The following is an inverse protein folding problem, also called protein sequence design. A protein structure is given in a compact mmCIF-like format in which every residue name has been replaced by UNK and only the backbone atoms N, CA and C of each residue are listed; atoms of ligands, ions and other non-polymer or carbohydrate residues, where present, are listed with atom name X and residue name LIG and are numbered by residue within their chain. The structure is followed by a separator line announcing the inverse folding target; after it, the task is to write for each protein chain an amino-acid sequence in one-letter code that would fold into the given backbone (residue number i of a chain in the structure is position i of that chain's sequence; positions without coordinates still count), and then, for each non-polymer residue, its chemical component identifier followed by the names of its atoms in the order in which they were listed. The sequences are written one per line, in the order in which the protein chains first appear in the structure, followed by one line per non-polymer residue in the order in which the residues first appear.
data_IF_271658179649
#
_entry.id   IF_271658179649
#
_cell.length_a   1.000
_cell.length_b   1.000
_cell.length_c   1.000
_cell.angle_alpha   90.00
_cell.angle_beta   90.00
_cell.angle_gamma   90.00
#
_symmetry.space_group_name_H-M   'P 1'
#
loop_
_entity.id
_entity.type
_entity.pdbx_description
1 polymer ?
#
# COMPACT_ATOMS: atom_id res chain seq x y z
N UNK A 1 -25.68 -25.87 -23.97
CA UNK A 1 -24.97 -24.37 -23.23
C UNK A 1 -24.81 -23.86 -21.76
N UNK A 2 -24.32 -24.60 -21.28
CA UNK A 2 -24.10 -23.53 -19.37
C UNK A 2 -23.70 -22.82 -19.23
N UNK A 3 -23.54 -21.03 -19.59
CA UNK A 3 -22.50 -20.72 -19.73
C UNK A 3 -22.44 -20.14 -18.21
N UNK A 4 -20.99 -20.07 -18.22
CA UNK A 4 -20.37 -18.32 -16.84
C UNK A 4 -21.38 -18.88 -15.09
N UNK A 5 -19.80 -18.86 -14.10
CA UNK A 5 -19.93 -18.20 -13.63
C UNK A 5 -18.13 -18.15 -13.60
N UNK A 6 -17.68 -17.27 -13.77
CA UNK A 6 -16.38 -16.35 -13.82
C UNK A 6 -16.09 -16.80 -11.45
N UNK A 7 -15.18 -18.04 -11.45
CA UNK A 7 -14.64 -17.27 -10.06
C UNK A 7 -13.50 -16.33 -10.33
N UNK A 8 -14.01 -15.24 -10.28
CA UNK A 8 -13.47 -14.03 -10.87
C UNK A 8 -12.20 -13.88 -9.36
N UNK A 9 -10.93 -14.06 -10.12
CA UNK A 9 -9.67 -13.72 -8.93
C UNK A 9 -10.28 -12.15 -8.20
N UNK A 10 -10.05 -12.68 -6.45
CA UNK A 10 -10.42 -11.83 -6.01
C UNK A 10 -8.88 -10.43 -5.69
N UNK A 11 -9.05 -9.44 -6.64
CA UNK A 11 -7.31 -8.87 -6.89
C UNK A 11 -7.50 -7.61 -5.25
N UNK A 12 -8.31 -7.82 -4.54
CA UNK A 12 -8.01 -6.80 -3.17
C UNK A 12 -7.01 -7.27 -1.92
N UNK A 13 -6.95 -5.99 -1.11
CA UNK A 13 -5.72 -6.11 -0.74
C UNK A 13 -5.49 -7.24 0.87
N UNK A 14 -6.60 -7.72 0.96
CA UNK A 14 -7.25 -8.33 2.02
C UNK A 14 -7.07 -10.10 1.73
N UNK A 15 -6.44 -10.27 0.33
CA UNK A 15 -6.51 -11.71 -0.46
C UNK A 15 -4.79 -11.83 -0.35
N UNK A 16 -4.27 -13.04 0.46
CA UNK A 16 -2.77 -13.03 0.98
C UNK A 16 -2.28 -13.80 -0.69
N UNK A 17 -2.82 -14.44 -1.68
CA UNK A 17 -2.39 -14.62 -3.21
C UNK A 17 -2.31 -13.13 -3.60
N UNK A 18 -2.68 -12.12 -3.46
CA UNK A 18 -2.07 -10.85 -4.07
C UNK A 18 -0.97 -10.06 -3.14
N UNK A 19 0.35 -10.58 -3.41
CA UNK A 19 1.63 -10.50 -2.87
C UNK A 19 1.96 -9.25 -3.12
N UNK A 20 1.70 -8.16 -4.72
CA UNK A 20 1.46 -6.73 -5.27
C UNK A 20 0.51 -6.61 -5.02
N UNK A 21 0.15 -5.31 -4.48
CA UNK A 21 -1.26 -4.55 -4.84
C UNK A 21 -0.65 -3.71 -6.20
N UNK A 22 -1.78 -3.03 -6.63
CA UNK A 22 -1.74 -2.46 -7.42
C UNK A 22 -0.95 -0.82 -6.68
N UNK A 23 0.40 -0.35 -7.58
CA UNK A 23 1.34 0.62 -7.01
C UNK A 23 1.57 1.00 -8.11
N UNK A 24 1.30 2.41 -8.58
CA UNK A 24 1.17 3.52 -9.24
C UNK A 24 2.80 4.21 -9.48
N UNK A 25 3.79 3.65 -10.62
CA UNK A 25 4.85 4.41 -10.96
C UNK A 25 5.35 5.39 -9.96
N UNK A 26 6.56 5.19 -10.01
CA UNK A 26 7.08 5.99 -9.59
C UNK A 26 8.70 6.14 -9.46
N UNK A 27 8.83 7.50 -9.92
CA UNK A 27 10.19 7.82 -10.58
C UNK A 27 11.19 8.73 -9.52
N UNK A 28 12.42 8.62 -9.57
CA UNK A 28 13.48 9.26 -8.43
C UNK A 28 14.37 9.39 -9.41
N UNK A 29 14.60 10.60 -9.26
CA UNK A 29 15.42 11.69 -9.96
C UNK A 29 15.89 12.75 -8.96
N UNK A 30 17.65 13.56 -10.45
CA UNK A 30 17.52 15.16 -9.55
C UNK A 30 17.28 15.96 -10.84
N UNK A 31 16.42 16.53 -9.90
CA UNK A 31 16.18 18.05 -11.05
C UNK A 31 17.44 19.09 -11.19
N UNK A 32 16.82 19.88 -11.87
CA UNK A 32 17.99 20.84 -12.29
C UNK A 32 18.51 22.34 -10.79
N UNK A 33 17.94 21.82 -9.55
CA UNK A 33 18.42 22.83 -8.62
C UNK A 33 19.34 21.35 -7.69
N UNK A 34 19.54 20.36 -8.11
CA UNK A 34 20.25 19.09 -7.13
C UNK A 34 19.58 18.36 -6.55
N UNK A 35 18.54 18.94 -6.33
CA UNK A 35 17.55 18.39 -5.59
C UNK A 35 17.15 16.68 -5.65
N UNK A 36 16.62 16.21 -4.99
CA UNK A 36 15.87 14.65 -5.26
C UNK A 36 14.69 14.83 -4.96
N UNK A 37 13.95 13.96 -6.31
CA UNK A 37 12.48 14.43 -6.72
C UNK A 37 12.25 12.74 -6.79
N UNK A 38 11.23 12.27 -6.22
CA UNK A 38 10.46 11.68 -5.87
C UNK A 38 8.72 12.17 -7.06
N UNK A 39 8.71 11.06 -7.85
CA UNK A 39 7.63 11.39 -8.67
C UNK A 39 6.71 10.33 -8.92
N UNK A 40 5.51 10.47 -8.55
CA UNK A 40 4.18 9.65 -8.78
C UNK A 40 3.64 9.92 -9.99
N UNK A 41 3.34 8.93 -10.62
CA UNK A 41 2.22 8.66 -11.90
C UNK A 41 0.69 8.84 -11.37
N UNK A 42 -0.05 10.43 -11.52
CA UNK A 42 -1.62 10.61 -11.24
C UNK A 42 -1.68 9.39 -11.47
N UNK A 43 -3.64 9.39 -10.33
CA UNK A 43 -4.60 8.15 -10.92
C UNK A 43 -5.32 8.97 -12.12
N UNK A 44 -6.17 7.69 -12.50
CA UNK A 44 -7.01 8.16 -13.64
C UNK A 44 -7.50 9.61 -12.95
N UNK A 45 -8.25 9.78 -11.92
CA UNK A 45 -8.84 10.72 -12.15
C UNK A 45 -8.19 12.05 -11.24
N UNK A 46 -6.74 12.00 -11.36
CA UNK A 46 -6.04 13.54 -10.45
C UNK A 46 -5.44 13.90 -12.17
N UNK A 47 -5.73 15.26 -11.93
CA UNK A 47 -4.86 16.16 -13.36
C UNK A 47 -3.67 15.78 -13.34
N UNK A 48 -2.46 15.54 -12.38
CA UNK A 48 -1.31 16.02 -12.27
C UNK A 48 -0.91 14.70 -11.35
N UNK A 49 0.72 14.67 -11.47
CA UNK A 49 1.26 13.83 -10.91
C UNK A 49 1.81 14.11 -9.35
N UNK A 50 1.90 13.66 -8.63
CA UNK A 50 2.29 14.28 -7.12
C UNK A 50 3.96 14.04 -7.09
N UNK A 51 4.98 15.18 -6.31
CA UNK A 51 5.75 15.40 -6.22
C UNK A 51 6.48 15.43 -4.63
N UNK A 52 7.51 14.98 -4.10
CA UNK A 52 8.33 15.20 -3.30
C UNK A 52 9.58 15.75 -3.79
N UNK A 53 10.24 16.24 -3.13
CA UNK A 53 11.07 17.33 -3.34
C UNK A 53 11.98 17.19 -2.12
N UNK A 54 13.06 17.04 -2.08
CA UNK A 54 14.01 17.10 -0.94
C UNK A 54 15.71 17.77 -1.29
N UNK A 55 15.89 18.50 -0.88
CA UNK A 55 16.94 19.10 -0.83
C UNK A 55 17.86 18.11 -0.34
N UNK A 56 19.58 17.94 -0.77
CA UNK A 56 20.05 16.93 -0.75
C UNK A 56 21.06 17.06 0.62
N UNK A 57 21.17 17.83 1.29
CA UNK A 57 21.10 17.93 2.75
C UNK A 57 20.28 17.08 3.94
N UNK A 58 19.25 17.07 3.14
CA UNK A 58 18.43 15.87 4.45
C UNK A 58 17.96 14.60 3.44
N UNK A 59 18.66 14.12 2.61
CA UNK A 59 18.57 13.11 2.01
C UNK A 59 19.80 11.64 2.36
N UNK A 60 20.61 11.36 3.37
CA UNK A 60 21.44 11.08 4.34
C UNK A 60 19.69 10.69 5.47
N UNK A 61 19.50 11.78 6.31
CA UNK A 61 18.30 11.34 7.11
C UNK A 61 17.32 10.48 6.36
N UNK A 62 16.65 10.77 5.34
CA UNK A 62 15.62 10.34 4.56
C UNK A 62 16.07 8.78 4.28
N UNK A 63 16.85 8.47 3.93
CA UNK A 63 17.50 7.11 3.43
C UNK A 63 17.48 6.19 4.47
N UNK A 64 18.44 6.38 5.60
CA UNK A 64 18.33 5.89 7.21
C UNK A 64 17.15 5.56 7.39
N UNK A 65 15.87 6.74 7.55
CA UNK A 65 14.59 6.38 7.40
C UNK A 65 14.23 5.01 6.90
N UNK A 66 14.39 5.01 5.44
CA UNK A 66 13.83 3.72 4.41
C UNK A 66 14.03 2.66 4.53
N UNK A 67 15.52 2.72 4.72
CA UNK A 67 16.70 1.30 4.84
C UNK A 67 15.76 1.05 6.56
N UNK A 68 15.41 1.60 7.39
CA UNK A 68 14.57 1.44 8.50
C UNK A 68 13.05 0.20 8.37
N UNK A 69 12.88 0.94 7.77
CA UNK A 69 11.70 0.44 7.18
C UNK A 69 11.50 -0.54 6.44
N UNK A 70 12.44 -0.98 5.46
CA UNK A 70 12.86 -1.84 4.84
C UNK A 70 13.40 -2.77 5.40
N UNK A 71 13.93 -3.06 6.40
CA UNK A 71 14.77 -3.45 7.73
C UNK A 71 13.46 -4.43 8.58
N UNK A 72 12.17 -3.60 8.55
CA UNK A 72 11.30 -4.28 9.79
C UNK A 72 10.37 -4.75 8.63
N UNK A 73 10.42 -6.37 8.59
CA UNK A 73 9.42 -7.11 8.00
C UNK A 73 7.91 -6.44 8.03
N UNK A 74 7.26 -6.34 6.79
CA UNK A 74 5.87 -5.73 6.90
C UNK A 74 4.87 -5.87 7.60
N UNK A 75 4.56 -5.74 9.14
CA UNK A 75 3.34 -5.82 9.83
C UNK A 75 2.32 -6.03 9.05
N UNK A 76 1.62 -6.68 8.20
CA UNK A 76 0.42 -6.62 7.80
C UNK A 76 -0.46 -7.18 8.67
N UNK A 77 -1.25 -6.56 9.65
CA UNK A 77 -2.19 -6.81 10.21
C UNK A 77 -3.57 -7.72 9.74
N UNK A 78 -3.36 -8.72 9.39
CA UNK A 78 -4.08 -9.64 8.42
C UNK A 78 -5.17 -9.91 9.21
N UNK A 79 -5.81 -9.56 10.45
CA UNK A 79 -7.01 -9.53 11.05
C UNK A 79 -8.08 -9.14 10.20
N UNK A 80 -8.49 -10.36 9.79
CA UNK A 80 -9.94 -10.25 9.33
C UNK A 80 -10.87 -10.02 10.76
N UNK A 81 -11.89 -8.86 9.99
CA UNK A 81 -12.63 -8.53 11.24
C UNK A 81 -12.99 -8.88 12.99
N UNK A 82 -13.03 -8.64 13.57
CA UNK A 82 -13.37 -9.34 15.21
C UNK A 82 -14.90 -9.70 14.94
N UNK A 83 -14.95 -10.69 14.59
CA UNK A 83 -16.46 -11.33 15.02
C UNK A 83 -16.17 -11.59 16.83
N UNK A 84 -17.09 -10.80 17.01
CA UNK A 84 -17.47 -10.82 18.44
C UNK A 84 -18.52 -11.85 18.36
N UNK A 85 -17.91 -13.06 18.82
CA UNK A 85 -19.09 -13.97 19.11
C UNK A 85 -20.54 -13.55 19.73
N UNK A 86 -21.35 -13.91 18.72
CA UNK A 86 -22.80 -13.44 19.70
C UNK A 86 -23.18 -14.06 20.62
N UNK A 87 -22.70 -13.40 22.26
CA UNK A 87 -23.08 -13.80 23.62
C UNK A 87 -24.50 -14.13 23.19
N UNK A 88 -24.28 -15.70 23.34
CA UNK A 88 -25.23 -16.56 23.74
C UNK A 88 -25.74 -16.08 25.19
N UNK A 89 -26.33 -15.52 25.35
CA UNK A 89 -26.76 -15.07 26.82
C UNK A 89 -27.11 -16.51 27.38
N UNK A 90 -27.22 -15.70 28.79
CA UNK A 90 -27.07 -16.97 29.86
C UNK A 90 -28.54 -17.46 29.98
N UNK A 91 -28.48 -19.00 28.89
CA UNK A 91 -30.09 -19.58 29.35
C UNK A 91 -29.93 -19.77 30.51
N UNK A 92 -30.67 -19.22 31.34
CA UNK A 92 -30.96 -19.77 32.99
C UNK A 92 -31.85 -20.94 32.78
N UNK A 93 -31.77 -21.49 34.17
CA UNK A 93 -32.17 -20.74 35.62
C UNK A 93 -31.27 -20.69 36.48
#
# INVERSE_FOLDING_TARGET
MSGDYDDEFNWRVENSDVVVPDQRATAVYVNGWGQAVIRQERAWDEERDTFVVIDHAHLPTLIAALMKIADVAPVRDDSPGTVVPDEAGPVGP
#
